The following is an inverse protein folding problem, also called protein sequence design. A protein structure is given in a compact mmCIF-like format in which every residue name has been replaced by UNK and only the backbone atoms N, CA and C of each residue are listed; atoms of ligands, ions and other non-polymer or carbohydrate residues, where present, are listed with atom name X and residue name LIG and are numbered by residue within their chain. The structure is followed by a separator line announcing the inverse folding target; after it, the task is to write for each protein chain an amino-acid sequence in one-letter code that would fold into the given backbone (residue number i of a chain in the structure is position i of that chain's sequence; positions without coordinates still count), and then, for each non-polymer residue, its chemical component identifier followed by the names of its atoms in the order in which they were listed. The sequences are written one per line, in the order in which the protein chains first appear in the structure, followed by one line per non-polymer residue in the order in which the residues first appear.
data_IF_927166608487
#
_entry.id   IF_927166608487
#
_cell.length_a   1.000
_cell.length_b   1.000
_cell.length_c   1.000
_cell.angle_alpha   90.00
_cell.angle_beta   90.00
_cell.angle_gamma   90.00
#
_symmetry.space_group_name_H-M   'P 1'
#
loop_
_entity.id
_entity.type
_entity.pdbx_description
1 polymer ?
#
# COMPACT_ATOMS: atom_id res chain seq x y z
N UNK A 1 18.55 15.80 0.61
CA UNK A 1 19.16 14.80 -0.27
C UNK A 1 18.51 13.28 -0.03
N UNK A 2 18.57 12.75 1.74
CA UNK A 2 18.10 11.81 1.93
C UNK A 2 16.27 11.52 1.55
N UNK A 3 15.76 12.43 2.13
CA UNK A 3 14.73 12.68 1.37
C UNK A 3 14.04 12.13 -0.12
N UNK A 4 14.88 12.88 -0.93
CA UNK A 4 14.45 12.49 -2.64
C UNK A 4 14.89 10.99 -2.58
N UNK A 5 15.97 10.27 -2.41
CA UNK A 5 15.50 8.91 -2.63
C UNK A 5 15.03 7.96 -1.84
N UNK A 6 14.08 8.37 -0.81
CA UNK A 6 13.05 7.60 0.01
C UNK A 6 11.76 8.03 -0.76
N UNK A 7 11.70 9.12 -1.53
CA UNK A 7 9.89 9.28 -1.98
C UNK A 7 10.67 9.18 -3.36
N UNK A 8 11.67 9.36 -4.76
CA UNK A 8 11.48 9.39 -6.00
C UNK A 8 11.47 8.15 -6.59
N UNK A 9 11.67 7.08 -6.08
CA UNK A 9 11.59 5.41 -6.46
C UNK A 9 10.23 5.26 -6.43
N UNK A 10 9.37 5.56 -5.30
CA UNK A 10 8.18 5.13 -5.22
C UNK A 10 6.99 5.77 -6.35
N UNK A 11 7.12 7.22 -6.50
CA UNK A 11 6.63 8.12 -7.17
C UNK A 11 7.17 7.57 -8.73
N UNK A 12 8.02 7.25 -8.96
CA UNK A 12 8.63 6.60 -10.28
C UNK A 12 8.02 5.58 -10.82
N UNK A 13 7.63 4.46 -9.89
CA UNK A 13 7.06 3.32 -10.04
C UNK A 13 5.72 3.63 -10.32
N UNK A 14 5.17 4.21 -9.59
CA UNK A 14 3.84 4.58 -10.20
C UNK A 14 3.52 4.65 -11.29
N UNK A 15 4.31 6.16 -11.92
CA UNK A 15 4.15 7.12 -12.82
C UNK A 15 4.22 6.07 -14.38
N UNK A 16 5.49 4.83 -14.07
CA UNK A 16 5.73 3.99 -15.20
C UNK A 16 4.27 3.04 -15.28
N UNK A 17 4.03 2.39 -13.77
CA UNK A 17 2.86 1.75 -13.91
C UNK A 17 1.72 2.38 -14.62
N UNK A 18 1.68 3.63 -14.04
CA UNK A 18 0.18 4.46 -14.90
C UNK A 18 0.29 4.42 -16.89
N UNK A 19 1.81 4.79 -17.10
CA UNK A 19 2.13 4.91 -18.17
C UNK A 19 2.45 3.45 -19.22
N UNK A 20 1.94 2.18 -18.90
CA UNK A 20 1.45 1.53 -18.92
C UNK A 20 0.22 0.72 -19.45
N UNK A 21 -0.72 1.97 -18.84
CA UNK A 21 -2.06 1.54 -19.16
C UNK A 21 -2.28 1.87 -20.52
N UNK A 22 -2.49 0.87 -21.39
CA UNK A 22 -2.66 0.69 -22.76
C UNK A 22 -4.02 0.71 -22.61
N UNK A 23 -4.94 0.58 -21.86
CA UNK A 23 -6.29 0.82 -21.89
C UNK A 23 -7.25 2.42 -21.60
N UNK A 24 -5.73 3.26 -21.20
CA UNK A 24 -6.21 4.74 -20.63
C UNK A 24 -7.84 4.55 -19.73
N UNK A 25 -8.20 3.57 -19.06
CA UNK A 25 -9.42 3.59 -18.27
C UNK A 25 -9.01 4.32 -16.89
N UNK A 26 -7.92 4.28 -16.23
CA UNK A 26 -7.61 4.54 -15.16
C UNK A 26 -7.67 6.37 -15.28
N UNK A 27 -8.35 6.88 -14.17
CA UNK A 27 -8.97 8.01 -13.51
C UNK A 27 -7.82 9.21 -12.74
N UNK A 28 -7.25 9.86 -13.43
CA UNK A 28 -6.36 10.54 -12.48
C UNK A 28 -6.40 11.11 -11.11
N UNK A 29 -8.13 11.40 -11.06
CA UNK A 29 -8.57 11.69 -9.97
C UNK A 29 -8.72 10.64 -9.29
N UNK A 30 -8.73 9.31 -9.44
CA UNK A 30 -8.91 8.22 -8.64
C UNK A 30 -7.64 8.00 -8.43
N UNK A 31 -6.45 8.04 -9.33
CA UNK A 31 -5.09 7.57 -8.54
C UNK A 31 -4.78 8.88 -7.44
N UNK A 32 -5.07 9.80 -7.07
CA UNK A 32 -5.03 10.94 -6.35
C UNK A 32 -5.66 10.54 -5.24
N UNK A 33 -6.73 10.07 -5.27
CA UNK A 33 -7.84 9.72 -4.08
C UNK A 33 -7.15 8.42 -3.69
N UNK A 34 -6.75 7.56 -4.43
CA UNK A 34 -5.63 6.20 -4.15
C UNK A 34 -4.71 6.65 -3.07
N UNK A 35 -3.84 7.61 -3.82
CA UNK A 35 -2.67 8.25 -2.43
C UNK A 35 -2.87 8.60 -1.63
N UNK A 36 -3.73 9.76 -1.59
CA UNK A 36 -4.25 9.99 -0.36
C UNK A 36 -5.28 8.93 0.90
N UNK A 37 -5.71 7.86 0.25
CA UNK A 37 -6.51 6.98 0.96
C UNK A 37 -5.10 6.45 1.20
N UNK A 38 -4.07 5.98 0.81
CA UNK A 38 -2.60 5.52 1.31
C UNK A 38 -1.97 6.21 2.92
N UNK A 39 -1.95 7.59 2.26
CA UNK A 39 -1.72 8.77 3.17
C UNK A 39 -2.40 8.54 4.61
N UNK A 40 -3.40 8.18 4.48
CA UNK A 40 -4.96 7.94 5.70
C UNK A 40 -4.14 6.76 6.31
N UNK A 41 -3.85 5.60 5.74
CA UNK A 41 -4.22 4.72 5.71
C UNK A 41 -2.48 4.59 7.03
N UNK A 42 -1.47 5.17 6.72
CA UNK A 42 -0.32 5.64 7.19
C UNK A 42 -0.57 6.07 8.41
N UNK A 43 -1.14 7.58 8.20
CA UNK A 43 -1.68 7.36 9.82
C UNK A 43 -2.48 6.60 10.60
N UNK A 44 -3.39 5.88 10.75
CA UNK A 44 -4.35 5.28 11.54
C UNK A 44 -3.54 3.90 11.66
N UNK A 45 -3.23 3.54 10.41
CA UNK A 45 -1.64 2.60 11.10
C UNK A 45 -1.32 2.82 12.26
N UNK A 46 0.01 3.96 12.43
CA UNK A 46 0.35 4.87 12.94
C UNK A 46 -0.16 4.86 14.51
N UNK A 47 -1.00 5.71 14.63
CA UNK A 47 -2.26 5.62 15.95
C UNK A 47 -2.57 4.51 16.48
N UNK A 48 -2.96 3.06 15.58
CA UNK A 48 -3.23 1.78 15.89
C UNK A 48 -2.21 1.41 16.80
N UNK A 49 -0.97 1.09 15.82
CA UNK A 49 0.36 0.29 16.14
C UNK A 49 0.83 1.17 17.63
N UNK A 50 0.84 2.33 17.49
CA UNK A 50 1.34 2.73 18.93
C UNK A 50 0.57 2.54 20.24
N UNK A 51 -0.90 2.61 19.87
CA UNK A 51 -1.84 2.56 21.35
C UNK A 51 -2.08 0.93 21.72
N UNK A 52 -1.74 0.13 20.85
CA UNK A 52 -1.47 -1.41 20.65
C UNK A 52 0.09 -1.39 21.73
N UNK A 53 1.06 -1.36 21.19
CA UNK A 53 2.30 -1.09 21.88
C UNK A 53 2.56 -0.11 23.44
N UNK A 54 1.25 0.39 23.74
CA UNK A 54 1.04 1.19 25.05
C UNK A 54 0.54 0.26 25.71
N UNK A 55 -0.74 -0.34 25.37
CA UNK A 55 -1.17 -1.06 26.42
C UNK A 55 -0.85 -2.30 26.48
N UNK A 56 0.24 -2.90 25.65
CA UNK A 56 0.03 -4.66 25.60
C UNK A 56 1.67 -5.06 26.04
N UNK A 57 2.55 -3.83 26.13
CA UNK A 57 3.26 -4.01 26.68
C UNK A 57 4.64 -4.93 26.04
N UNK A 58 5.73 -5.72 26.86
CA UNK A 58 7.07 -6.08 25.62
C UNK A 58 6.58 -7.23 24.92
N UNK A 59 5.87 -8.17 25.59
CA UNK A 59 5.41 -9.24 24.95
C UNK A 59 5.05 -8.75 23.27
N UNK A 60 4.53 -7.76 23.20
CA UNK A 60 3.62 -7.10 22.05
C UNK A 60 5.20 -6.83 20.99
N UNK A 61 5.59 -6.53 21.26
CA UNK A 61 7.50 -6.43 20.54
C UNK A 61 7.55 -7.25 19.16
N UNK A 62 7.28 -8.41 19.87
CA UNK A 62 7.63 -9.93 18.65
C UNK A 62 6.33 -9.87 17.55
N UNK A 63 5.13 -9.87 18.31
CA UNK A 63 3.75 -9.89 17.61
C UNK A 63 3.68 -8.49 16.61
N UNK A 64 3.86 -7.07 16.99
CA UNK A 64 3.84 -5.64 16.50
C UNK A 64 4.79 -6.51 15.03
N UNK A 65 5.53 -6.81 15.51
CA UNK A 65 6.55 -7.51 13.72
C UNK A 65 5.42 -7.93 12.47
N UNK A 66 4.26 -9.01 12.84
CA UNK A 66 3.38 -9.34 12.00
C UNK A 66 1.99 -8.79 12.49
N UNK A 67 1.40 -8.41 13.42
CA UNK A 67 0.38 -7.78 13.31
C UNK A 67 0.12 -6.05 12.58
N UNK A 68 1.80 -5.73 12.89
CA UNK A 68 1.37 -4.07 12.15
C UNK A 68 0.96 -4.38 10.84
N UNK A 69 2.05 -5.30 9.85
CA UNK A 69 1.73 -5.53 8.18
C UNK A 69 0.10 -5.42 7.80
N UNK A 70 -0.27 -6.59 8.64
CA UNK A 70 -1.56 -7.17 8.60
C UNK A 70 -2.60 -6.27 8.60
N UNK A 71 -2.73 -5.03 9.69
CA UNK A 71 -3.44 -3.94 10.18
C UNK A 71 -2.90 -3.04 8.48
N UNK A 72 -2.04 -2.57 8.19
CA UNK A 72 -1.76 -1.78 7.00
C UNK A 72 -2.71 -2.19 5.90
N UNK A 73 -2.11 -3.51 5.26
CA UNK A 73 -2.74 -4.22 4.36
C UNK A 73 -4.35 -4.44 4.03
N UNK A 74 -4.85 -4.35 5.48
CA UNK A 74 -6.04 -4.77 5.73
C UNK A 74 -6.78 -2.86 5.81
N UNK A 75 -6.01 -1.76 5.84
CA UNK A 75 -6.72 -0.47 6.09
C UNK A 75 -6.71 0.00 4.55
N UNK A 76 -5.47 -0.20 3.76
CA UNK A 76 -5.08 0.20 2.81
C UNK A 76 -6.32 -0.98 1.41
N UNK A 77 -6.62 -2.01 1.90
CA UNK A 77 -7.34 -2.59 1.19
C UNK A 77 -9.18 -2.22 1.57
N UNK A 78 -9.62 -1.41 1.95
CA UNK A 78 -10.97 -0.88 2.46
C UNK A 78 -11.42 0.14 1.13
N UNK A 79 -10.16 0.75 0.61
CA UNK A 79 -10.49 1.40 -0.41
C UNK A 79 -10.60 0.73 -1.76
N UNK A 80 -9.51 0.18 -1.99
CA UNK A 80 -10.24 -1.07 -3.09
C UNK A 80 -11.72 -1.33 -3.21
N UNK A 81 -11.76 -1.89 -1.67
CA UNK A 81 -13.82 -2.62 -1.56
C UNK A 81 -14.09 -1.86 -2.14
N UNK A 82 -14.11 -0.31 -1.50
CA UNK A 82 -14.92 0.24 -1.92
C UNK A 82 -15.03 0.93 -3.77
N UNK A 83 -14.30 0.74 -4.71
CA UNK A 83 -13.86 1.55 -5.54
C UNK A 83 -14.25 0.15 -6.60
N UNK A 84 -14.43 -1.12 -6.28
CA UNK A 84 -14.50 -2.34 -6.85
C UNK A 84 -16.13 -2.96 -6.49
N UNK A 85 -17.03 -2.19 -5.35
CA UNK A 85 -17.98 -2.24 -4.76
C UNK A 85 -19.25 -1.48 -6.06
N UNK A 86 -18.01 -0.36 -6.27
CA UNK A 86 -19.00 0.72 -6.91
C UNK A 86 -18.80 0.14 -8.55
N UNK A 87 -17.87 -0.65 -8.92
CA UNK A 87 -18.16 -1.29 -10.28
C UNK A 87 -17.24 0.11 -11.39
N UNK A 88 -16.42 0.78 -10.18
CA UNK A 88 -15.09 1.54 -10.60
C UNK A 88 -14.12 0.83 -11.15
N UNK A 89 -14.01 0.29 -11.18
CA UNK A 89 -12.72 -0.79 -11.59
C UNK A 89 -13.09 -2.34 -12.36
N UNK A 90 -12.63 -2.37 -13.39
CA UNK A 90 -13.52 -3.47 -14.29
C UNK A 90 -12.35 -4.19 -14.48
N UNK A 91 -11.07 -3.78 -15.02
CA UNK A 91 -10.08 -4.53 -15.47
C UNK A 91 -8.88 -4.95 -14.52
N UNK A 92 -8.14 -5.82 -14.43
CA UNK A 92 -6.87 -6.21 -13.52
C UNK A 92 -6.31 -5.32 -13.59
N UNK A 93 -5.85 -4.44 -15.04
CA UNK A 93 -5.05 -3.56 -14.78
C UNK A 93 -4.54 -2.15 -14.18
N UNK A 94 -5.84 -1.88 -14.05
CA UNK A 94 -7.00 -0.69 -13.90
C UNK A 94 -7.02 -0.98 -11.92
N UNK A 95 -7.01 -2.22 -11.33
CA UNK A 95 -7.23 -2.41 -10.38
C UNK A 95 -5.40 -2.45 -9.39
N UNK A 96 -4.67 -2.90 -10.34
CA UNK A 96 -3.56 -3.06 -10.11
C UNK A 96 -2.78 -1.63 -9.74
N UNK A 97 -3.02 -0.76 -10.96
CA UNK A 97 -2.65 0.83 -10.77
C UNK A 97 -3.39 1.59 -9.45
N UNK A 98 -4.86 1.24 -9.09
CA UNK A 98 -5.29 1.99 -8.07
C UNK A 98 -4.95 1.48 -6.53
N UNK A 99 -4.22 -0.35 -6.59
CA UNK A 99 -3.62 -0.29 -5.57
C UNK A 99 -2.12 -0.41 -5.34
N UNK A 100 -1.30 -0.14 -6.26
CA UNK A 100 0.02 0.37 -6.42
C UNK A 100 -0.04 2.06 -6.10
N UNK A 101 -0.71 2.66 -6.16
CA UNK A 101 -1.48 3.86 -5.76
C UNK A 101 -1.31 4.37 -4.34
N UNK A 102 -2.48 3.43 -3.81
CA UNK A 102 -2.75 3.12 -2.83
C UNK A 102 -1.74 2.86 -1.37
N UNK A 103 -1.03 1.87 -2.29
CA UNK A 103 0.68 1.54 -1.42
C UNK A 103 1.82 2.59 -1.05
N UNK A 104 1.35 3.01 -2.33
CA UNK A 104 2.56 4.30 -3.20
C UNK A 104 2.37 5.48 -1.68
N UNK A 105 0.96 5.77 -1.76
CA UNK A 105 0.61 6.62 -0.54
C UNK A 105 1.24 6.12 0.97
N UNK A 106 0.71 5.44 1.15
CA UNK A 106 1.58 4.82 2.52
C UNK A 106 2.61 4.92 2.38
N UNK A 107 3.81 4.46 1.55
CA UNK A 107 5.15 4.46 1.66
C UNK A 107 6.03 5.46 1.52
N UNK A 108 5.04 6.64 0.81
CA UNK A 108 5.51 8.09 1.03
C UNK A 108 5.49 8.70 2.54
N UNK A 109 4.50 8.59 3.02
CA UNK A 109 4.00 8.71 4.45
C UNK A 109 4.99 8.21 5.56
N UNK A 110 5.40 6.68 5.37
CA UNK A 110 6.31 5.94 6.10
C UNK A 110 7.33 6.50 5.95
N UNK A 111 7.97 6.63 4.67
CA UNK A 111 9.61 7.01 4.28
C UNK A 111 9.83 8.22 4.84
N UNK A 112 8.82 9.29 4.86
CA UNK A 112 9.27 10.69 5.59
C UNK A 112 9.31 10.61 6.56
N UNK A 113 8.14 9.72 7.54
CA UNK A 113 8.06 9.55 9.31
C UNK A 113 9.78 9.42 9.07
N UNK A 114 10.26 7.93 9.01
CA UNK A 114 11.31 7.66 8.93
C UNK A 114 12.67 8.29 8.83
N UNK A 115 12.32 9.17 7.76
CA UNK A 115 13.53 10.19 7.19
C UNK A 115 14.05 11.12 8.51
N UNK A 116 13.02 11.94 9.18
CA UNK A 116 12.74 12.64 10.51
C UNK A 116 13.06 11.99 11.58
N UNK A 117 12.74 10.39 11.86
CA UNK A 117 12.94 10.01 13.03
C UNK A 117 14.65 9.37 13.05
N UNK A 118 15.15 9.24 11.90
CA UNK A 118 16.28 8.15 11.72
C UNK A 118 17.75 9.15 10.69
N UNK A 119 18.08 9.98 11.94
CA UNK A 119 18.93 11.41 11.64
C UNK A 119 20.00 10.75 11.12
N UNK A 120 20.61 9.45 11.87
CA UNK A 120 21.57 9.20 12.39
C UNK A 120 21.67 7.63 11.15
N UNK A 121 21.61 7.78 9.98
CA UNK A 121 21.38 6.76 9.08
C UNK A 121 22.65 7.28 7.71
N UNK A 122 23.03 5.71 7.20
CA UNK A 122 23.33 6.05 5.97
C UNK A 122 22.71 6.40 4.24
N UNK A 123 23.56 6.59 3.36
CA UNK A 123 22.51 7.30 2.43
C UNK A 123 21.75 6.00 1.68
N UNK A 124 22.84 4.66 1.77
CA UNK A 124 22.39 3.56 1.11
C UNK A 124 21.00 3.12 1.65
N UNK A 125 20.75 3.64 2.66
CA UNK A 125 19.29 2.80 3.67
C UNK A 125 18.03 3.74 3.30
N UNK A 126 18.42 4.81 2.62
CA UNK A 126 17.38 5.39 1.95
C UNK A 126 17.06 5.57 0.54
N UNK A 127 18.13 4.60 -0.64
CA UNK A 127 18.11 4.25 -1.08
C UNK A 127 17.24 3.08 -1.48
N UNK A 128 17.63 2.39 -0.84
CA UNK A 128 17.43 0.54 -0.60
C UNK A 128 15.87 0.60 0.04
N UNK A 129 15.23 1.51 1.17
CA UNK A 129 14.10 2.11 1.18
C UNK A 129 12.77 2.50 0.27
N UNK A 130 13.76 3.44 -0.43
CA UNK A 130 12.88 3.82 -1.61
C UNK A 130 12.63 3.07 -2.62
N UNK A 131 12.94 2.19 -3.16
CA UNK A 131 12.69 1.23 -4.04
C UNK A 131 12.42 -0.37 -3.24
N UNK A 132 12.55 -0.27 -1.91
CA UNK A 132 11.90 -1.83 -0.88
C UNK A 132 10.11 -1.23 -0.86
N UNK A 133 10.09 -0.04 -0.18
CA UNK A 133 8.60 -0.01 0.31
C UNK A 133 8.02 0.62 -1.38
N UNK A 134 8.75 0.77 -2.25
CA UNK A 134 7.76 0.66 -3.50
C UNK A 134 7.25 -0.30 -3.66
N UNK A 135 8.28 -1.74 -3.92
CA UNK A 135 7.86 -2.80 -4.00
C UNK A 135 7.09 -3.47 -3.39
N UNK A 136 7.51 -3.34 -1.95
CA UNK A 136 6.25 -3.94 -0.95
C UNK A 136 4.87 -3.02 -0.86
N UNK A 137 4.49 -2.21 -0.58
CA UNK A 137 3.54 -1.76 -0.08
C UNK A 137 2.58 -1.22 -1.24
N UNK A 138 3.38 -0.89 -2.68
CA UNK A 138 3.00 -0.46 -3.64
C UNK A 138 2.67 -1.77 -4.50
N UNK A 139 3.66 -3.03 -4.21
CA UNK A 139 3.15 -4.03 -5.24
C UNK A 139 1.98 -5.12 -4.14
N UNK A 140 2.36 -5.52 -3.01
CA UNK A 140 1.47 -5.90 -2.30
C UNK A 140 -0.16 -5.65 -2.38
N UNK A 141 -0.64 -4.04 -2.30
CA UNK A 141 -2.16 -4.00 -2.82
C UNK A 141 -1.93 -3.87 -3.86
N UNK A 142 -1.27 -3.58 -5.07
CA UNK A 142 -1.50 -3.96 -5.94
C UNK A 142 -2.12 -5.53 -6.48
N UNK A 143 -1.29 -6.73 -6.15
CA UNK A 143 -1.35 -7.98 -5.98
C UNK A 143 -2.74 -8.14 -5.09
N UNK A 144 -3.45 -7.45 -4.30
CA UNK A 144 -4.26 -8.21 -3.87
C UNK A 144 -5.37 -6.91 -4.71
N UNK A 145 -5.53 -6.67 -5.25
CA UNK A 145 -6.32 -5.90 -6.07
C UNK A 145 -6.38 -6.83 -7.53
N UNK A 146 -5.66 -7.04 -8.01
CA UNK A 146 -5.56 -8.46 -9.30
C UNK A 146 -6.46 -9.23 -8.60
N UNK A 147 -5.64 -10.10 -7.53
CA UNK A 147 -6.68 -11.65 -6.77
C UNK A 147 -7.85 -11.27 -6.74
N UNK A 148 -8.20 -10.07 -6.32
CA UNK A 148 -9.33 -9.82 -5.72
C UNK A 148 -10.99 -9.54 -6.63
N UNK A 149 -10.31 -8.61 -7.61
CA UNK A 149 -11.33 -8.23 -8.81
C UNK A 149 -11.61 -9.91 -9.53
N UNK A 150 -10.39 -10.60 -9.94
CA UNK A 150 -10.03 -11.67 -10.74
C UNK A 150 -10.86 -12.81 -10.48
N UNK A 151 -11.36 -12.48 -8.25
CA UNK A 151 -12.09 -13.49 -7.65
C UNK A 151 -13.25 -13.00 -8.34
N UNK A 152 -13.75 -11.91 -7.72
CA UNK A 152 -15.25 -11.24 -8.42
C UNK A 152 -15.60 -11.36 -9.61
N UNK A 153 -14.77 -11.16 -10.55
CA UNK A 153 -15.52 -11.57 -12.14
C UNK A 153 -15.30 -12.82 -12.55
N UNK A 154 -14.86 -13.85 -11.45
CA UNK A 154 -15.25 -15.33 -11.94
C UNK A 154 -16.72 -15.94 -11.25
N UNK A 155 -16.94 -14.81 -10.40
CA UNK A 155 -18.59 -15.57 -9.17
C UNK A 155 -17.86 -16.16 -8.23
N UNK A 156 -16.42 -16.93 -8.34
CA UNK A 156 -15.91 -17.71 -7.44
C UNK A 156 -15.98 -17.01 -5.88
N UNK A 157 -16.61 -17.91 -5.03
CA UNK A 157 -16.41 -17.45 -3.34
C UNK A 157 -15.12 -16.57 -3.14
N UNK A 158 -15.70 -15.17 -2.84
CA UNK A 158 -14.56 -14.19 -2.33
C UNK A 158 -13.57 -14.65 -1.26
N UNK A 159 -14.55 -15.13 -0.25
CA UNK A 159 -13.86 -14.97 1.65
C UNK A 159 -12.32 -15.81 0.84
N UNK A 160 -12.27 -17.25 0.32
CA UNK A 160 -11.04 -17.92 0.53
C UNK A 160 -9.94 -17.27 -0.23
N UNK A 161 -10.13 -16.03 -1.29
CA UNK A 161 -9.36 -15.35 -2.06
C UNK A 161 -8.62 -13.88 -1.71
N UNK A 162 -9.63 -13.54 -1.09
CA UNK A 162 -9.14 -12.15 0.00
C UNK A 162 -8.41 -12.52 1.05
N UNK A 163 -8.84 -13.80 2.15
CA UNK A 163 -7.20 -14.56 2.89
C UNK A 163 -6.59 -14.60 1.96
N UNK A 164 -6.63 -15.41 0.56
CA UNK A 164 -5.29 -15.67 0.15
C UNK A 164 -4.23 -14.35 -0.16
N UNK A 165 -5.64 -13.33 -1.05
CA UNK A 165 -4.31 -11.95 -1.04
C UNK A 165 -4.26 -11.10 -0.02
N UNK A 166 -4.47 -11.37 1.10
CA UNK A 166 -3.89 -10.45 2.11
C UNK A 166 -2.91 -11.46 2.88
N UNK A 167 -2.96 -12.62 2.21
CA UNK A 167 -1.70 -13.52 3.40
C UNK A 167 -0.25 -13.43 2.14
N UNK A 168 -0.39 -12.86 1.37
CA UNK A 168 0.06 -12.62 0.03
C UNK A 168 1.10 -11.32 0.13
N UNK A 169 0.14 -10.31 0.18
CA UNK A 169 0.47 -9.11 0.53
C UNK A 169 1.40 -8.57 1.80
#
# INVERSE_FOLDING_TARGET
MKMVFSVFPVLLFLVFLFLMDSYKLVIKKMIAFSLLWGCVCALFSYLINSFLQDTAGAAFEYLSRYLAPAVEEMLKAGFLFFLISKKRIGFMVDAAIYGFAIGTGFALCENLFYVYALSETSMLTWIIRGFGTAVMHGGCTALFAIIYIGAKSRDRMVVPRVLSGLALA
#
